data_IF_841585813364
#
_entry.id   IF_841585813364
#
_cell.length_a   1.000
_cell.length_b   1.000
_cell.length_c   1.000
_cell.angle_alpha   90.00
_cell.angle_beta   90.00
_cell.angle_gamma   90.00
#
_symmetry.space_group_name_H-M   'P 1'
#
loop_
_entity.id
_entity.type
_entity.pdbx_description
1 polymer ?
#
# COMPACT_ATOMS: atom_id res chain seq x y z
N UNK A 1 -10.75 17.52 33.65
CA UNK A 1 -11.69 16.41 32.57
C UNK A 1 -12.77 16.31 33.73
N UNK A 2 -12.90 15.33 34.80
CA UNK A 2 -14.10 14.90 35.61
C UNK A 2 -14.83 15.95 36.07
N UNK A 3 -14.12 17.08 36.93
CA UNK A 3 -14.45 17.56 37.68
C UNK A 3 -15.35 19.31 36.45
N UNK A 4 -14.90 19.38 35.33
CA UNK A 4 -14.86 20.10 34.75
C UNK A 4 -16.23 20.21 34.01
N UNK A 5 -16.69 18.59 33.87
CA UNK A 5 -17.93 17.71 33.21
C UNK A 5 -19.01 17.69 34.35
N UNK A 6 -18.48 18.14 35.62
CA UNK A 6 -20.01 18.06 36.67
C UNK A 6 -20.29 16.47 36.93
N UNK A 7 -19.17 15.50 36.35
CA UNK A 7 -19.16 14.51 36.80
C UNK A 7 -18.62 13.94 38.29
N UNK A 8 -19.34 13.24 39.23
CA UNK A 8 -19.58 12.32 40.16
C UNK A 8 -19.15 10.97 40.11
N UNK A 9 -18.76 10.33 40.99
CA UNK A 9 -18.81 8.95 41.11
C UNK A 9 -20.23 8.45 41.83
N UNK A 10 -20.43 7.57 40.99
CA UNK A 10 -21.90 6.62 41.05
C UNK A 10 -22.92 7.78 40.12
N UNK A 11 -22.71 8.38 39.45
CA UNK A 11 -23.41 9.36 38.84
C UNK A 11 -24.15 8.64 37.63
N UNK A 12 -24.87 8.39 36.77
CA UNK A 12 -25.81 7.85 35.39
C UNK A 12 -25.09 8.80 34.45
N UNK A 13 -24.38 8.76 33.32
CA UNK A 13 -23.84 9.49 32.31
C UNK A 13 -24.57 9.29 31.18
N UNK A 14 -25.55 10.09 30.73
CA UNK A 14 -25.82 9.96 29.09
C UNK A 14 -24.52 9.01 28.37
N UNK A 15 -24.74 8.16 27.99
CA UNK A 15 -23.59 7.82 26.33
C UNK A 15 -23.56 9.15 25.55
N UNK A 16 -24.51 10.22 25.04
CA UNK A 16 -23.86 10.96 24.43
C UNK A 16 -22.94 12.45 25.40
N UNK A 17 -23.02 12.59 26.27
CA UNK A 17 -22.40 13.39 27.52
C UNK A 17 -21.03 12.77 27.61
N UNK A 18 -20.61 11.63 27.56
CA UNK A 18 -19.66 10.84 27.80
C UNK A 18 -18.53 11.05 25.59
N UNK A 19 -19.37 10.91 25.19
CA UNK A 19 -18.87 11.12 23.41
C UNK A 19 -18.25 12.62 23.66
N UNK A 20 -19.22 13.53 23.86
CA UNK A 20 -18.87 14.47 23.70
C UNK A 20 -17.65 15.07 24.39
N UNK A 21 -17.38 14.50 25.43
CA UNK A 21 -16.49 14.71 26.20
C UNK A 21 -15.29 14.18 25.56
N UNK A 22 -15.27 12.73 25.17
CA UNK A 22 -14.23 12.09 24.28
C UNK A 22 -13.80 13.35 23.23
N UNK A 23 -14.59 13.49 22.24
CA UNK A 23 -14.52 14.64 21.28
C UNK A 23 -13.51 15.78 21.74
N UNK A 24 -14.25 16.18 22.57
CA UNK A 24 -13.60 17.92 22.98
C UNK A 24 -12.12 17.65 23.70
N UNK A 25 -11.93 16.46 24.65
CA UNK A 25 -10.39 16.28 24.74
C UNK A 25 -9.57 15.04 23.88
N UNK A 26 -10.36 14.36 23.52
CA UNK A 26 -9.27 13.28 22.56
C UNK A 26 -8.87 13.73 21.09
N UNK A 27 -10.06 14.35 20.33
CA UNK A 27 -9.53 14.97 18.95
C UNK A 27 -7.73 15.83 18.97
N UNK A 28 -7.84 16.82 19.76
CA UNK A 28 -6.45 17.46 19.79
C UNK A 28 -5.40 16.60 19.90
N UNK A 29 -5.43 15.84 20.78
CA UNK A 29 -4.54 14.85 21.39
C UNK A 29 -4.11 14.15 19.76
N UNK A 30 -5.42 13.63 19.24
CA UNK A 30 -5.28 12.82 18.20
C UNK A 30 -4.95 13.65 16.72
N UNK A 31 -4.82 14.92 16.95
CA UNK A 31 -4.83 15.28 15.84
C UNK A 31 -2.92 15.33 15.90
N UNK A 32 -2.59 15.88 17.06
CA UNK A 32 -1.42 16.47 17.34
C UNK A 32 -0.67 14.70 17.10
N UNK A 33 -1.23 13.88 17.79
CA UNK A 33 -0.31 12.54 16.96
C UNK A 33 -0.47 12.05 16.02
N UNK A 34 -1.06 12.39 14.87
CA UNK A 34 -1.30 12.03 13.56
C UNK A 34 -0.35 12.94 12.77
N UNK A 35 0.01 14.24 13.29
CA UNK A 35 0.87 15.44 12.82
C UNK A 35 2.41 14.52 12.76
N UNK A 36 2.46 14.33 13.48
CA UNK A 36 3.75 13.07 14.18
C UNK A 36 3.82 12.10 13.43
N UNK A 37 2.79 11.02 13.25
CA UNK A 37 2.73 9.95 12.59
C UNK A 37 2.61 9.79 10.90
N UNK A 38 2.68 10.97 10.59
CA UNK A 38 2.78 11.80 8.86
C UNK A 38 3.49 12.25 8.76
N UNK A 39 4.71 13.20 9.65
CA UNK A 39 6.05 13.50 9.32
C UNK A 39 7.09 12.35 8.84
N UNK A 40 6.69 11.28 8.89
CA UNK A 40 8.00 10.45 8.45
C UNK A 40 7.90 9.85 7.68
N UNK A 41 6.42 9.51 6.90
CA UNK A 41 6.28 8.72 5.83
C UNK A 41 4.85 9.14 5.27
N UNK A 42 4.52 9.02 4.27
CA UNK A 42 3.05 9.25 3.69
C UNK A 42 2.36 7.72 3.97
N UNK A 43 1.25 7.38 4.28
CA UNK A 43 0.39 6.35 5.33
C UNK A 43 -1.06 6.29 4.32
N UNK A 44 -1.43 5.04 4.41
CA UNK A 44 -3.37 5.43 3.97
C UNK A 44 -4.24 5.25 5.24
N UNK A 45 -5.34 5.60 4.93
CA UNK A 45 -6.08 6.00 5.46
C UNK A 45 -6.48 4.79 6.96
N UNK A 46 -5.94 3.47 6.58
CA UNK A 46 -6.14 2.35 6.91
C UNK A 46 -5.48 2.16 7.81
N UNK A 47 -4.20 2.85 7.49
CA UNK A 47 -2.85 2.35 8.58
C UNK A 47 -3.03 3.74 9.54
N UNK A 48 -3.06 5.03 9.71
CA UNK A 48 -3.76 5.74 10.47
C UNK A 48 -4.71 5.08 11.18
N UNK A 49 -5.74 4.35 10.99
CA UNK A 49 -7.28 4.27 11.73
C UNK A 49 -6.05 3.43 12.85
N UNK A 50 -5.38 2.14 12.17
CA UNK A 50 -5.14 1.19 13.06
C UNK A 50 -4.00 2.06 14.11
N UNK A 51 -3.04 3.01 13.85
CA UNK A 51 -2.18 3.52 14.62
C UNK A 51 -3.12 4.34 15.98
N UNK A 52 -3.96 5.33 15.65
CA UNK A 52 -4.94 5.77 16.48
C UNK A 52 -5.66 4.45 17.46
N UNK A 53 -6.12 3.59 16.42
CA UNK A 53 -6.87 2.69 17.94
C UNK A 53 -5.80 1.96 18.65
N UNK A 54 -4.31 1.88 18.33
CA UNK A 54 -2.86 1.60 19.15
C UNK A 54 -2.76 2.47 20.09
N UNK A 55 -3.54 3.94 19.99
CA UNK A 55 -2.87 4.66 21.14
C UNK A 55 -4.32 4.90 21.98
N UNK A 56 -5.41 3.97 22.02
CA UNK A 56 -6.28 3.55 22.28
C UNK A 56 -7.36 4.99 22.56
N UNK A 57 -7.66 5.53 21.28
CA UNK A 57 -9.04 6.34 20.90
C UNK A 57 -9.94 5.76 20.33
N UNK A 58 -11.06 6.29 21.27
CA UNK A 58 -12.22 6.22 20.71
C UNK A 58 -11.91 5.84 19.26
N UNK A 59 -13.23 4.91 18.79
CA UNK A 59 -13.33 4.73 17.20
C UNK A 59 -13.84 5.91 16.80
N UNK A 60 -15.14 6.26 17.27
CA UNK A 60 -15.42 7.90 16.59
C UNK A 60 -14.50 9.10 16.62
N UNK A 61 -13.71 9.23 17.58
CA UNK A 61 -12.34 10.34 17.67
C UNK A 61 -11.47 9.68 16.44
N UNK A 62 -11.68 8.29 16.18
CA UNK A 62 -10.29 7.97 15.05
C UNK A 62 -10.71 8.58 13.56
N UNK A 63 -12.37 7.72 13.34
CA UNK A 63 -12.64 8.08 12.61
C UNK A 63 -13.25 9.65 12.13
N UNK A 64 -13.13 10.60 12.92
CA UNK A 64 -13.50 11.74 12.58
C UNK A 64 -11.93 12.81 12.50
N UNK A 65 -10.68 12.34 12.97
CA UNK A 65 -9.26 12.38 12.70
C UNK A 65 -9.14 12.16 11.26
N UNK A 66 -9.17 10.62 10.66
CA UNK A 66 -8.89 10.10 9.51
C UNK A 66 -9.94 11.17 8.40
N UNK A 67 -10.96 11.23 8.69
CA UNK A 67 -11.66 11.85 7.23
C UNK A 67 -11.02 13.26 7.27
N UNK A 68 -10.67 14.15 8.41
CA UNK A 68 -10.37 15.61 8.12
C UNK A 68 -8.74 15.45 7.81
N UNK A 69 -8.11 14.65 8.17
CA UNK A 69 -6.81 14.42 7.58
C UNK A 69 -7.08 14.01 6.12
N UNK A 70 -7.84 12.81 5.22
CA UNK A 70 -8.09 12.82 3.72
C UNK A 70 -8.85 14.21 3.05
N UNK A 71 -9.86 15.10 4.12
CA UNK A 71 -10.56 16.26 3.81
C UNK A 71 -9.00 17.53 4.05
N UNK A 72 -8.56 17.42 4.41
CA UNK A 72 -6.78 17.97 4.25
C UNK A 72 -5.98 17.47 3.42
N UNK A 73 -6.05 16.63 2.53
CA UNK A 73 -5.10 16.18 1.62
C UNK A 73 -3.88 15.51 2.40
N UNK A 74 -3.79 15.25 3.97
CA UNK A 74 -2.81 14.73 4.49
C UNK A 74 -2.48 13.31 4.50
N UNK A 75 -3.22 12.96 3.99
CA UNK A 75 -3.69 11.21 3.75
C UNK A 75 -4.31 11.79 2.31
N UNK A 76 -4.04 10.71 1.49
CA UNK A 76 -4.30 10.22 0.30
C UNK A 76 -3.95 9.08 -0.61
N UNK A 77 -4.95 8.02 -0.49
CA UNK A 77 -4.67 6.57 -0.49
C UNK A 77 -4.28 6.44 -2.30
N UNK A 78 -4.63 7.42 -2.87
CA UNK A 78 -4.15 7.46 -4.30
C UNK A 78 -2.71 7.42 -4.60
N UNK A 79 -2.14 8.96 -3.91
CA UNK A 79 -0.90 9.09 -4.01
C UNK A 79 -0.33 8.15 -3.49
N UNK A 80 -0.35 7.71 -2.04
CA UNK A 80 0.01 6.46 -1.62
C UNK A 80 0.19 5.25 -2.63
N UNK A 81 -0.59 4.90 -2.97
CA UNK A 81 -0.55 4.24 -3.58
C UNK A 81 0.51 4.47 -5.82
N UNK A 82 0.60 5.17 -6.34
CA UNK A 82 1.30 6.02 -6.94
C UNK A 82 2.80 5.80 -6.16
N UNK A 83 2.95 6.26 -5.53
CA UNK A 83 4.21 6.60 -4.98
C UNK A 83 5.06 4.73 -4.27
N UNK A 84 3.95 4.01 -4.08
CA UNK A 84 4.49 2.62 -3.85
C UNK A 84 4.33 1.83 -5.43
N UNK A 85 3.85 1.78 -6.21
CA UNK A 85 4.01 1.30 -7.52
C UNK A 85 5.16 1.93 -7.91
N UNK A 86 5.65 3.17 -7.97
CA UNK A 86 6.91 3.45 -8.64
C UNK A 86 8.07 3.32 -7.40
N UNK A 87 8.37 3.06 -6.58
CA UNK A 87 9.39 2.75 -5.56
C UNK A 87 9.54 0.98 -5.94
N UNK A 88 8.42 0.37 -5.96
CA UNK A 88 8.72 -0.90 -6.76
C UNK A 88 8.70 -1.54 -8.00
N UNK A 89 9.06 -0.19 -9.00
CA UNK A 89 9.16 -0.35 -10.54
C UNK A 89 10.66 -0.09 -10.07
N UNK A 90 11.48 0.78 -10.00
CA UNK A 90 12.80 0.34 -10.17
C UNK A 90 13.54 -0.11 -9.22
N UNK A 91 13.58 -0.79 -7.94
CA UNK A 91 14.18 -1.27 -7.12
C UNK A 91 14.06 -2.83 -7.17
N UNK A 92 12.46 -3.51 -7.27
CA UNK A 92 12.21 -4.76 -7.29
C UNK A 92 10.95 -4.95 -8.11
N UNK A 93 11.02 -4.78 -9.49
CA UNK A 93 9.80 -4.70 -10.44
C UNK A 93 8.88 -5.85 -9.93
N UNK A 94 7.28 -5.46 -9.39
CA UNK A 94 6.44 -6.21 -9.22
C UNK A 94 5.31 -6.21 -10.44
N UNK A 95 4.88 -7.52 -10.80
CA UNK A 95 3.79 -7.39 -11.53
C UNK A 95 1.78 -7.09 -10.86
N UNK A 96 1.21 -6.65 -11.50
CA UNK A 96 -0.06 -6.13 -10.68
C UNK A 96 -0.52 -6.85 -9.64
N UNK A 97 -0.68 -8.25 -10.42
CA UNK A 97 -1.41 -9.00 -9.58
C UNK A 97 -0.61 -9.02 -7.84
N UNK A 98 0.87 -8.64 -7.79
CA UNK A 98 1.35 -8.69 -6.12
C UNK A 98 1.04 -7.30 -6.31
N UNK A 99 1.15 -6.14 -6.33
CA UNK A 99 1.13 -5.02 -6.39
C UNK A 99 -0.16 -4.64 -5.99
N UNK A 100 -1.25 -5.44 -6.89
CA UNK A 100 -2.72 -5.38 -5.82
C UNK A 100 -3.01 -5.96 -4.70
N UNK A 101 -2.35 -6.90 -4.44
CA UNK A 101 -2.26 -8.04 -2.89
C UNK A 101 -1.46 -7.07 -1.98
N UNK A 102 -0.40 -6.25 -2.35
CA UNK A 102 0.57 -5.58 -1.53
C UNK A 102 -0.25 -4.33 -1.05
N UNK A 103 -1.45 -3.75 -2.34
CA UNK A 103 -1.98 -2.20 -2.13
C UNK A 103 -3.34 -2.70 -0.94
N UNK A 104 -3.83 -3.83 -1.04
CA UNK A 104 -4.75 -4.24 -0.11
C UNK A 104 -4.49 -4.59 1.10
N UNK A 105 -3.27 -5.54 1.33
CA UNK A 105 -3.00 -5.57 2.90
C UNK A 105 -2.78 -4.16 3.45
N UNK A 106 -2.25 -3.15 2.72
CA UNK A 106 -2.38 -1.48 3.03
C UNK A 106 -3.63 -1.03 3.40
N UNK A 107 -4.56 -1.21 2.58
CA UNK A 107 -6.06 -1.01 3.19
C UNK A 107 -6.30 -0.13 2.06
N UNK A 108 -5.87 -0.03 1.06
CA UNK A 108 -6.30 1.00 0.08
C UNK A 108 -7.48 0.41 -0.59
N UNK A 109 -8.39 0.71 -1.47
CA UNK A 109 -9.43 0.35 -1.99
C UNK A 109 -9.40 -0.16 -3.03
N UNK A 110 -10.23 -1.03 -3.50
CA UNK A 110 -10.27 -1.92 -4.91
C UNK A 110 -10.30 -1.03 -6.10
N UNK A 111 -11.12 -0.07 -5.77
CA UNK A 111 -11.55 0.77 -7.04
C UNK A 111 -9.89 1.97 -7.06
N UNK A 112 -9.06 2.50 -6.13
CA UNK A 112 -8.24 3.30 -6.13
C UNK A 112 -6.97 2.31 -6.79
N UNK A 113 -6.95 1.13 -6.35
CA UNK A 113 -6.45 0.04 -6.98
C UNK A 113 -6.34 -0.16 -8.46
N UNK A 114 -7.67 -0.24 -8.74
CA UNK A 114 -7.71 -0.83 -10.31
C UNK A 114 -7.66 0.76 -11.05
N UNK A 115 -7.91 2.18 -10.61
CA UNK A 115 -7.13 3.39 -11.19
C UNK A 115 -5.92 3.22 -11.29
N UNK A 116 -5.39 3.34 -10.39
CA UNK A 116 -4.00 3.35 -10.81
C UNK A 116 -2.62 2.15 -11.02
N UNK A 117 -3.69 1.09 -11.54
CA UNK A 117 -2.58 0.15 -11.78
C UNK A 117 -3.59 0.17 -13.52
N UNK A 118 -3.99 0.94 -14.23
CA UNK A 118 -4.66 0.78 -15.23
C UNK A 118 -3.74 2.44 -16.12
N UNK A 119 -3.39 3.09 -15.14
CA UNK A 119 -2.32 4.29 -15.45
C UNK A 119 -1.15 3.69 -15.97
N UNK A 120 -0.52 2.03 -15.57
CA UNK A 120 0.53 2.07 -15.70
C UNK A 120 1.02 1.29 -16.88
N UNK A 121 2.39 1.26 -17.34
CA UNK A 121 2.63 0.27 -18.70
C UNK A 121 3.88 -0.39 -18.04
N UNK A 122 3.31 -1.84 -18.22
CA UNK A 122 4.42 -3.16 -17.63
C UNK A 122 5.46 -2.80 -19.17
N UNK A 123 4.85 -2.42 -19.85
CA UNK A 123 6.12 -2.40 -21.49
C UNK A 123 7.54 -1.95 -21.33
N UNK A 124 7.47 -0.87 -20.37
CA UNK A 124 8.97 -0.23 -19.72
C UNK A 124 9.80 -0.98 -19.06
N UNK A 125 9.03 -2.18 -18.62
CA UNK A 125 9.88 -3.29 -17.61
C UNK A 125 10.56 -4.11 -18.08
N UNK A 126 10.22 -4.62 -19.55
CA UNK A 126 10.43 -5.54 -20.59
C UNK A 126 12.31 -5.86 -20.18
N UNK A 127 12.46 -5.08 -20.72
CA UNK A 127 14.23 -4.55 -20.65
C UNK A 127 14.85 -5.18 -19.68
N UNK A 128 14.60 -4.52 -18.49
CA UNK A 128 15.15 -4.95 -16.96
C UNK A 128 14.56 -6.29 -16.71
N UNK A 129 14.00 -6.52 -16.73
CA UNK A 129 13.25 -7.92 -16.67
C UNK A 129 14.05 -9.37 -17.53
N UNK A 130 14.17 -8.73 -18.88
CA UNK A 130 14.91 -9.84 -19.83
C UNK A 130 16.18 -9.79 -19.53
N UNK A 131 16.58 -8.86 -18.95
CA UNK A 131 18.45 -8.80 -18.43
C UNK A 131 18.57 -9.48 -16.97
N UNK A 132 17.46 -9.68 -16.13
CA UNK A 132 17.62 -10.22 -14.94
C UNK A 132 17.12 -11.39 -15.38
N UNK A 133 16.71 -11.79 -16.15
CA UNK A 133 16.47 -13.27 -16.48
C UNK A 133 17.56 -13.83 -17.20
N UNK A 134 17.82 -13.31 -18.22
CA UNK A 134 19.54 -13.63 -18.52
C UNK A 134 20.70 -13.79 -17.87
N UNK A 135 20.85 -12.99 -16.59
CA UNK A 135 21.53 -13.02 -15.49
C UNK A 135 21.39 -14.35 -14.79
N UNK A 136 20.11 -14.59 -14.55
CA UNK A 136 20.11 -15.92 -13.51
C UNK A 136 19.94 -16.94 -14.16
N UNK A 137 19.56 -16.86 -15.45
CA UNK A 137 19.26 -18.32 -15.90
C UNK A 137 19.45 -18.33 -17.38
N UNK A 138 20.22 -17.76 -17.78
CA UNK A 138 21.27 -17.86 -19.16
C UNK A 138 21.77 -18.92 -19.33
N UNK A 139 22.50 -19.19 -18.20
CA UNK A 139 23.87 -20.66 -17.97
C UNK A 139 22.97 -21.83 -17.98
N UNK A 140 21.41 -21.96 -17.81
CA UNK A 140 20.80 -23.24 -17.91
C UNK A 140 20.71 -23.42 -19.51
N UNK A 141 20.20 -24.91 -19.41
CA UNK A 141 19.57 -25.36 -20.65
C UNK A 141 18.18 -24.85 -20.75
N UNK A 142 17.28 -24.76 -21.84
CA UNK A 142 16.58 -23.86 -22.32
C UNK A 142 15.19 -23.91 -21.83
N UNK A 143 14.83 -25.12 -21.29
CA UNK A 143 13.90 -25.91 -20.59
C UNK A 143 13.68 -25.65 -19.27
N UNK A 144 15.05 -25.59 -18.38
CA UNK A 144 15.38 -25.83 -17.34
C UNK A 144 15.04 -24.12 -16.64
N UNK A 145 15.73 -23.38 -17.59
CA UNK A 145 15.83 -21.85 -17.83
C UNK A 145 14.36 -21.42 -17.89
N UNK A 146 13.30 -21.81 -19.00
CA UNK A 146 12.17 -21.33 -18.92
C UNK A 146 11.37 -21.66 -17.20
N UNK A 147 11.38 -22.87 -17.19
CA UNK A 147 10.86 -22.98 -15.75
C UNK A 147 10.87 -22.11 -14.92
N UNK A 148 11.90 -21.67 -14.74
CA UNK A 148 12.80 -21.28 -13.56
C UNK A 148 12.52 -19.98 -13.76
N UNK A 149 12.41 -19.37 -14.92
CA UNK A 149 11.98 -17.54 -15.20
C UNK A 149 10.40 -17.83 -15.09
N UNK A 150 9.72 -18.52 -15.30
CA UNK A 150 8.30 -18.93 -15.32
C UNK A 150 7.88 -18.94 -14.07
N UNK A 151 8.28 -19.24 -13.00
CA UNK A 151 8.10 -19.44 -11.37
C UNK A 151 8.60 -18.11 -11.10
N UNK A 152 9.94 -17.84 -11.55
CA UNK A 152 10.06 -16.31 -10.93
C UNK A 152 9.08 -15.58 -11.15
N UNK A 153 8.85 -14.97 -12.44
CA UNK A 153 7.65 -13.76 -12.54
C UNK A 153 6.66 -14.27 -12.44
N UNK A 154 5.89 -15.20 -11.95
CA UNK A 154 4.43 -15.48 -11.83
C UNK A 154 4.98 -15.12 -10.06
N UNK A 155 6.43 -15.17 -9.14
CA UNK A 155 5.79 -15.22 -7.66
C UNK A 155 5.95 -13.58 -7.80
N UNK A 156 6.76 -12.96 -8.66
CA UNK A 156 6.27 -11.58 -8.35
C UNK A 156 5.07 -10.79 -9.25
N UNK A 157 4.30 -11.59 -9.79
CA UNK A 157 2.77 -11.10 -9.72
C UNK A 157 2.54 -10.99 -11.25
N UNK A 158 3.35 -11.06 -12.05
CA UNK A 158 3.48 -10.51 -14.14
C UNK A 158 2.56 -11.47 -14.17
N UNK A 159 1.61 -11.06 -15.56
CA UNK A 159 0.65 -11.39 -16.17
C UNK A 159 1.61 -12.63 -16.73
N UNK A 160 0.62 -13.71 -17.48
CA UNK A 160 0.97 -14.56 -18.23
C UNK A 160 1.50 -14.43 -19.76
N UNK A 161 0.90 -13.45 -20.32
CA UNK A 161 1.16 -12.47 -21.26
C UNK A 161 2.46 -11.48 -21.43
N UNK A 162 3.33 -10.95 -20.16
CA UNK A 162 4.14 -10.59 -19.97
C UNK A 162 5.60 -11.17 -19.48
N UNK A 163 5.25 -12.04 -18.89
CA UNK A 163 6.14 -13.67 -18.35
C UNK A 163 6.50 -14.29 -20.14
N UNK A 164 5.48 -14.39 -20.87
CA UNK A 164 5.80 -14.84 -21.81
C UNK A 164 6.82 -14.76 -23.01
N UNK A 165 6.31 -12.91 -22.83
CA UNK A 165 6.98 -11.99 -23.99
C UNK A 165 8.65 -11.70 -22.88
N UNK A 166 8.66 -11.51 -21.94
CA UNK A 166 10.00 -11.54 -21.68
C UNK A 166 11.04 -12.77 -21.38
N UNK A 167 10.04 -13.63 -21.36
CA UNK A 167 10.96 -15.07 -21.60
C UNK A 167 11.76 -15.13 -22.90
N UNK A 168 10.67 -15.17 -23.68
CA UNK A 168 11.04 -15.83 -24.99
C UNK A 168 12.11 -14.43 -25.47
N UNK A 169 11.98 -13.43 -25.40
CA UNK A 169 12.94 -12.17 -25.56
C UNK A 169 14.62 -12.56 -24.72
N UNK A 170 14.16 -13.47 -23.76
CA UNK A 170 15.38 -13.17 -22.97
C UNK A 170 16.20 -14.78 -23.27
N UNK A 171 15.88 -15.48 -23.16
CA UNK A 171 16.01 -16.96 -23.81
C UNK A 171 15.94 -17.30 -25.48
N UNK A 172 15.34 -17.07 -26.35
CA UNK A 172 15.49 -17.36 -27.88
C UNK A 172 15.85 -15.89 -28.68
N UNK A 173 16.52 -14.85 -28.24
CA UNK A 173 17.03 -14.14 -29.10
C UNK A 173 19.02 -14.40 -28.85
N UNK A 174 18.86 -15.17 -27.75
CA UNK A 174 20.48 -15.57 -27.94
C UNK A 174 21.10 -16.34 -28.99
N UNK A 175 20.03 -16.96 -29.62
CA UNK A 175 20.63 -17.92 -31.08
C UNK A 175 20.60 -16.73 -32.12
N UNK A 176 19.99 -15.79 -32.55
CA UNK A 176 20.28 -14.83 -33.81
C UNK A 176 21.43 -14.04 -33.77
N UNK A 177 22.34 -14.58 -32.85
CA UNK A 177 23.76 -13.60 -32.88
C UNK A 177 24.82 -14.39 -32.91
N UNK A 178 24.57 -15.88 -33.18
CA UNK A 178 26.09 -16.54 -33.58
C UNK A 178 26.15 -16.94 -35.09
#
# INVERSE_FOLDING_TARGET
VIAEAGIAVNREIAVRTLNDLARKHQIPAALADTGRFLEKAEHTASQLRVYLARREYSLETGEHVVKWAQEQDCINDARYAKMFITSHTIRSPMGDRRLRAELRKRGVSEEIIVHVLAERNDDELIPDLVDSIRRKYGSLDRETAFRRAAAFLSRRGFSSSTTYRVIREAIDNEKSNL
#
